data_IF_520930461181
#
_entry.id   IF_520930461181
#
_cell.length_a   1.000
_cell.length_b   1.000
_cell.length_c   1.000
_cell.angle_alpha   90.00
_cell.angle_beta   90.00
_cell.angle_gamma   90.00
#
_symmetry.space_group_name_H-M   'P 1'
#
loop_
_entity.id
_entity.type
_entity.pdbx_description
1 polymer ?
#
# COMPACT_ATOMS: atom_id res chain seq x y z
N UNK A 1 10.67 -8.00 22.97
CA UNK A 1 11.80 -8.97 23.46
C UNK A 1 10.86 -9.01 25.16
N UNK A 2 11.56 -10.38 25.70
CA UNK A 2 10.17 -10.67 27.41
C UNK A 2 10.39 -9.83 27.98
N UNK A 3 11.40 -8.52 27.96
CA UNK A 3 11.41 -7.14 28.81
C UNK A 3 10.37 -6.35 28.17
N UNK A 4 9.98 -6.28 26.62
CA UNK A 4 8.93 -5.03 26.47
C UNK A 4 7.60 -5.90 26.66
N UNK A 5 7.48 -7.48 26.47
CA UNK A 5 5.76 -8.41 26.81
C UNK A 5 5.72 -7.69 28.43
N UNK A 6 6.97 -8.21 29.30
CA UNK A 6 6.59 -8.09 30.79
C UNK A 6 6.02 -6.76 31.18
N UNK A 7 6.54 -5.41 30.66
CA UNK A 7 6.16 -3.78 30.55
C UNK A 7 4.51 -3.41 30.07
N UNK A 8 4.48 -4.24 28.95
CA UNK A 8 3.15 -4.30 28.25
C UNK A 8 1.87 -4.56 29.22
N UNK A 9 2.25 -5.71 29.82
CA UNK A 9 1.82 -6.87 30.76
C UNK A 9 1.60 -6.08 32.40
N UNK A 10 2.21 -5.32 32.58
CA UNK A 10 2.61 -4.23 33.92
C UNK A 10 1.45 -3.27 33.88
N UNK A 11 1.24 -2.96 32.36
CA UNK A 11 0.85 -1.37 32.01
C UNK A 11 -0.88 -1.74 31.53
N UNK A 12 -1.48 -3.59 32.13
CA UNK A 12 -2.67 -3.83 31.44
C UNK A 12 -2.94 -4.14 30.07
N UNK A 13 -1.90 -4.42 29.16
CA UNK A 13 -2.00 -3.87 27.60
C UNK A 13 -1.65 -6.17 27.61
N UNK A 14 -2.86 -6.08 27.13
CA UNK A 14 -2.92 -7.73 27.14
C UNK A 14 -3.11 -7.98 25.44
N UNK A 15 -3.43 -6.73 24.53
CA UNK A 15 -3.12 -6.92 23.72
C UNK A 15 -1.96 -8.38 23.00
N UNK A 16 -2.22 -9.15 22.03
CA UNK A 16 -1.36 -10.24 21.34
C UNK A 16 -1.69 -9.49 20.25
N UNK A 17 -2.03 -8.32 19.07
CA UNK A 17 -1.72 -8.71 18.07
C UNK A 17 -1.29 -7.16 18.31
N UNK A 18 0.21 -7.25 16.98
CA UNK A 18 0.92 -6.47 16.88
C UNK A 18 0.10 -4.97 16.19
N UNK A 19 0.82 -4.13 16.89
CA UNK A 19 0.07 -2.97 16.45
C UNK A 19 1.01 -2.50 15.13
N UNK A 20 -0.07 -1.74 14.32
CA UNK A 20 0.41 -1.47 12.86
C UNK A 20 1.48 -0.73 12.86
N UNK A 21 2.60 -1.77 12.17
CA UNK A 21 3.64 -1.17 11.98
C UNK A 21 4.15 -0.05 10.96
N UNK A 22 4.94 0.60 11.30
CA UNK A 22 5.56 1.71 10.15
C UNK A 22 5.87 1.03 8.81
N UNK A 23 4.96 0.62 8.38
CA UNK A 23 5.29 0.16 6.85
C UNK A 23 6.68 1.09 6.44
N UNK A 24 7.25 0.66 5.37
CA UNK A 24 8.19 1.02 4.13
C UNK A 24 7.50 2.85 3.82
N UNK A 25 8.65 3.60 4.21
CA UNK A 25 7.70 5.07 3.78
C UNK A 25 7.33 4.57 2.15
N UNK A 26 6.36 5.16 1.44
CA UNK A 26 6.57 5.60 -0.11
C UNK A 26 7.12 6.00 -0.59
N UNK A 27 8.18 5.32 -1.55
CA UNK A 27 8.44 5.95 -2.39
C UNK A 27 7.94 7.27 -3.16
N UNK A 28 6.49 7.11 -3.64
CA UNK A 28 5.78 8.05 -4.34
C UNK A 28 4.53 8.59 -3.82
N UNK A 29 4.06 9.32 -3.98
CA UNK A 29 2.21 9.55 -3.66
C UNK A 29 1.00 8.43 -5.13
N UNK A 30 0.56 7.76 -4.43
CA UNK A 30 -0.37 7.23 -4.77
C UNK A 30 -1.33 8.65 -6.08
N UNK A 31 -1.25 9.59 -5.87
CA UNK A 31 -2.13 10.60 -6.45
C UNK A 31 -1.49 10.90 -7.28
N UNK A 32 -0.03 10.73 -7.72
CA UNK A 32 0.76 11.09 -8.78
C UNK A 32 0.41 10.30 -9.99
N UNK A 33 0.66 8.89 -9.49
CA UNK A 33 0.13 7.88 -10.22
C UNK A 33 -0.94 7.86 -10.77
N UNK A 34 -2.04 8.61 -10.16
CA UNK A 34 -3.31 8.63 -10.74
C UNK A 34 -3.61 9.74 -12.19
N UNK A 35 -2.54 10.73 -11.67
CA UNK A 35 -2.91 12.12 -12.28
C UNK A 35 -1.92 11.22 -13.75
N UNK A 36 -1.27 10.54 -13.93
CA UNK A 36 -0.43 10.08 -15.09
C UNK A 36 -1.22 9.58 -15.55
N UNK A 37 -1.93 8.64 -15.22
CA UNK A 37 -3.21 7.79 -15.45
C UNK A 37 -4.70 8.19 -15.90
N UNK A 38 -4.94 9.41 -15.68
CA UNK A 38 -6.01 10.11 -15.87
C UNK A 38 -5.34 10.94 -17.13
N UNK A 39 -4.60 11.39 -17.43
CA UNK A 39 -3.58 11.89 -18.83
C UNK A 39 -3.45 10.93 -19.79
N UNK A 40 -2.45 10.16 -19.11
CA UNK A 40 -2.84 8.77 -20.36
C UNK A 40 -3.21 7.40 -20.03
N UNK A 41 -4.11 6.56 -19.74
CA UNK A 41 -4.41 5.54 -19.45
C UNK A 41 -3.51 4.03 -19.94
N UNK A 42 -2.85 4.30 -21.40
CA UNK A 42 -2.51 3.93 -21.92
C UNK A 42 -0.45 3.57 -21.97
N UNK A 43 -0.03 4.38 -21.03
CA UNK A 43 0.98 4.72 -20.78
C UNK A 43 1.90 3.07 -20.21
N UNK A 44 2.71 2.76 -21.13
CA UNK A 44 3.34 2.01 -20.16
C UNK A 44 4.39 2.01 -18.26
N UNK A 45 4.37 0.89 -18.30
CA UNK A 45 4.77 0.85 -16.50
C UNK A 45 6.50 1.26 -16.84
N UNK A 46 6.87 0.84 -17.86
CA UNK A 46 8.61 1.74 -18.06
C UNK A 46 8.56 3.15 -18.22
N UNK A 47 7.80 3.85 -18.93
CA UNK A 47 7.77 5.46 -18.75
C UNK A 47 6.83 5.80 -17.63
N UNK A 48 5.99 5.13 -17.01
CA UNK A 48 5.76 5.53 -15.41
C UNK A 48 6.92 5.67 -14.27
N UNK A 49 7.17 4.19 -14.66
CA UNK A 49 8.71 4.30 -13.74
C UNK A 49 10.10 5.39 -14.24
N UNK A 50 10.02 5.68 -15.05
CA UNK A 50 10.76 6.88 -15.49
C UNK A 50 10.58 8.34 -15.03
N UNK A 51 9.64 8.24 -15.05
CA UNK A 51 8.83 9.71 -15.05
C UNK A 51 8.21 9.85 -13.36
N UNK A 52 8.41 9.09 -12.85
CA UNK A 52 8.52 8.68 -11.27
C UNK A 52 9.41 8.35 -10.35
N UNK A 53 10.23 8.41 -11.65
CA UNK A 53 12.07 7.59 -11.00
C UNK A 53 12.02 6.65 -9.85
N UNK A 54 11.13 5.41 -10.32
CA UNK A 54 11.10 4.23 -9.25
C UNK A 54 11.04 3.34 -10.17
N UNK A 55 11.22 2.03 -10.13
CA UNK A 55 11.52 0.61 -10.65
C UNK A 55 10.17 0.61 -10.78
N UNK A 56 10.77 -0.31 -12.05
CA UNK A 56 9.16 -0.55 -12.92
C UNK A 56 8.21 -2.00 -11.74
N UNK A 57 8.76 -2.60 -10.83
CA UNK A 57 8.07 -3.22 -10.22
C UNK A 57 7.38 -2.58 -8.82
N UNK A 58 7.74 -1.69 -8.75
CA UNK A 58 7.09 -0.81 -7.80
C UNK A 58 5.74 0.12 -8.26
N UNK A 59 5.64 0.07 -9.10
CA UNK A 59 4.93 0.72 -10.53
C UNK A 59 3.66 -0.12 -10.57
N UNK A 60 4.31 -1.45 -10.79
CA UNK A 60 3.08 -2.67 -11.00
C UNK A 60 2.52 -3.20 -9.80
N UNK A 61 3.28 -2.91 -8.18
CA UNK A 61 2.82 -3.50 -7.48
C UNK A 61 1.50 -2.76 -6.60
N UNK A 62 2.00 -1.42 -7.38
CA UNK A 62 0.82 -0.07 -6.53
C UNK A 62 -0.01 -0.17 -7.50
N UNK A 63 0.04 -0.92 -8.90
CA UNK A 63 -1.52 -0.74 -10.03
C UNK A 63 -1.99 -1.64 -9.19
N UNK A 64 -1.62 -2.82 -9.30
CA UNK A 64 -2.38 -4.24 -8.68
C UNK A 64 -2.43 -4.26 -6.91
N UNK A 65 -2.23 -3.28 -6.52
CA UNK A 65 -2.75 -2.99 -5.21
C UNK A 65 -4.29 -2.09 -5.52
N UNK A 66 -4.12 -1.03 -6.65
CA UNK A 66 -5.35 -0.77 -6.61
C UNK A 66 -6.44 -1.14 -7.32
N UNK A 67 -6.31 -1.97 -8.37
CA UNK A 67 -7.34 -3.24 -9.19
C UNK A 67 -8.02 -3.65 -8.22
N UNK A 68 -7.00 -4.22 -6.92
CA UNK A 68 -7.52 -5.16 -5.65
C UNK A 68 -8.49 -4.30 -4.58
N UNK A 69 -8.10 -3.11 -4.63
CA UNK A 69 -8.75 -2.34 -3.63
C UNK A 69 -10.01 -2.01 -4.33
N UNK A 70 -10.17 -1.51 -5.31
CA UNK A 70 -11.52 -1.42 -5.95
C UNK A 70 -13.12 -1.98 -5.40
N UNK A 71 -13.28 -0.80 -5.35
CA UNK A 71 -14.57 -0.93 -4.34
C UNK A 71 -16.17 -1.74 -5.47
N UNK A 72 -15.72 -1.49 -6.54
CA UNK A 72 -17.18 -2.12 -7.60
C UNK A 72 -16.22 -3.76 -7.46
N UNK A 73 -15.56 -4.26 -7.80
CA UNK A 73 -15.21 -5.50 -7.38
C UNK A 73 -15.34 -6.47 -6.22
N UNK A 74 -15.79 -5.38 -4.97
CA UNK A 74 -16.25 -6.19 -3.75
C UNK A 74 -17.99 -6.52 -3.99
N UNK A 75 -18.33 -5.77 -4.54
CA UNK A 75 -20.06 -5.59 -4.53
C UNK A 75 -20.51 -6.83 -5.12
N UNK A 76 -19.82 -7.31 -6.44
CA UNK A 76 -20.34 -8.29 -6.96
C UNK A 76 -20.07 -10.26 -6.13
N UNK A 77 -19.80 -9.61 -5.29
CA UNK A 77 -19.68 -10.76 -3.86
C UNK A 77 -20.70 -11.27 -3.01
N UNK A 78 -21.75 -10.27 -2.60
CA UNK A 78 -22.46 -10.10 -1.67
C UNK A 78 -23.76 -10.07 -2.58
N UNK A 79 -24.28 -11.09 -2.84
CA UNK A 79 -25.69 -11.93 -3.20
C UNK A 79 -25.89 -13.27 -2.44
#
# INVERSE_FOLDING_TARGET
>A
TCRDWFRRFKNNDFQLEDKERSGAPKKFQDKELEQLLDEDPSQTLSELGKILQVDESTVSKQLFKRVRNDPEARTLGAV
#
